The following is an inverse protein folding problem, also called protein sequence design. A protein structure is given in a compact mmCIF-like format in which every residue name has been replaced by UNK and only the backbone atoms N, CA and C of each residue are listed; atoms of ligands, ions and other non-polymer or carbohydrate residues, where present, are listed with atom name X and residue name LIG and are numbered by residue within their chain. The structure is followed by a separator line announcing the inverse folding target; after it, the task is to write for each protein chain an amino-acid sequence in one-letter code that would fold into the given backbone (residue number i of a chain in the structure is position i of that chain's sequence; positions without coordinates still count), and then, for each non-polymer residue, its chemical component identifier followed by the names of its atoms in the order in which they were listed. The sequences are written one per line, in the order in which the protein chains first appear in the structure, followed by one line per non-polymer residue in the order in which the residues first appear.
data_IF_547632312521
#
_entry.id   IF_547632312521
#
_cell.length_a   1.000
_cell.length_b   1.000
_cell.length_c   1.000
_cell.angle_alpha   90.00
_cell.angle_beta   90.00
_cell.angle_gamma   90.00
#
_symmetry.space_group_name_H-M   'P 1'
#
loop_
_entity.id
_entity.type
_entity.pdbx_description
1 polymer ?
#
# COMPACT_ATOMS: atom_id res chain seq x y z
N UNK A 1 0.73 2.36 -16.99
CA UNK A 1 1.02 1.54 -16.82
C UNK A 1 0.02 -0.41 -16.89
N UNK A 2 -1.34 0.20 -15.85
CA UNK A 2 -1.75 -0.73 -15.74
C UNK A 2 -3.28 -0.95 -16.84
N UNK A 3 -2.50 -0.21 -17.75
CA UNK A 3 -3.62 -0.41 -19.03
C UNK A 3 -3.66 -1.93 -19.99
N UNK A 4 -4.49 -2.54 -19.91
CA UNK A 4 -5.08 -4.21 -20.44
C UNK A 4 -6.67 -3.88 -21.19
N UNK A 5 -6.01 -3.14 -21.99
CA UNK A 5 -7.05 -3.17 -23.52
C UNK A 5 -7.55 -4.02 -24.20
N UNK A 6 -6.86 -5.67 -23.67
CA UNK A 6 -7.48 -6.85 -24.16
C UNK A 6 -8.24 -7.32 -23.06
N UNK A 7 -8.07 -6.62 -22.24
CA UNK A 7 -9.83 -7.40 -21.20
C UNK A 7 -10.84 -6.51 -21.87
N UNK A 8 -10.75 -5.77 -22.54
CA UNK A 8 -12.17 -5.03 -23.29
C UNK A 8 -12.70 -6.54 -23.65
N UNK A 9 -12.23 -7.04 -24.38
CA UNK A 9 -12.60 -8.69 -25.33
C UNK A 9 -13.40 -9.54 -24.41
N UNK A 10 -12.77 -9.42 -22.57
CA UNK A 10 -14.24 -9.86 -22.07
C UNK A 10 -15.45 -9.33 -21.76
N UNK A 11 -15.28 -7.93 -21.67
CA UNK A 11 -16.36 -7.13 -21.68
C UNK A 11 -17.82 -7.52 -22.48
N UNK A 12 -16.88 -7.79 -24.05
CA UNK A 12 -18.53 -8.32 -25.58
C UNK A 12 -18.85 -9.36 -25.07
N UNK A 13 -18.40 -10.01 -23.57
CA UNK A 13 -19.26 -11.20 -23.68
C UNK A 13 -20.70 -10.87 -22.43
N UNK A 14 -20.58 -9.53 -22.16
CA UNK A 14 -21.20 -9.02 -21.14
C UNK A 14 -22.33 -8.02 -21.88
N UNK A 15 -21.96 -7.29 -22.57
CA UNK A 15 -22.40 -6.47 -23.30
C UNK A 15 -22.16 -5.91 -24.41
N UNK A 16 -23.01 -5.85 -25.82
CA UNK A 16 -22.75 -5.00 -26.94
C UNK A 16 -22.19 -3.97 -26.78
N UNK A 17 -22.38 -2.87 -25.87
CA UNK A 17 -21.78 -1.60 -25.94
C UNK A 17 -20.83 -1.32 -24.32
N UNK A 18 -19.49 -1.05 -24.71
CA UNK A 18 -18.76 -0.44 -23.41
C UNK A 18 -17.86 0.56 -23.96
N UNK A 19 -17.94 1.06 -22.97
CA UNK A 19 -16.53 2.37 -23.34
C UNK A 19 -15.21 1.85 -22.75
N UNK A 20 -14.62 3.03 -22.70
CA UNK A 20 -13.18 2.97 -22.54
C UNK A 20 -12.80 4.77 -21.66
N UNK A 21 -12.24 4.12 -20.27
CA UNK A 21 -11.87 5.69 -19.77
C UNK A 21 -10.74 5.79 -19.19
N UNK A 22 -10.22 6.88 -19.94
CA UNK A 22 -8.90 6.74 -20.01
C UNK A 22 -8.15 7.63 -19.21
N UNK A 23 -6.91 7.38 -18.06
CA UNK A 23 -6.16 8.41 -17.47
C UNK A 23 -5.03 8.24 -17.80
N UNK A 24 -4.55 7.82 -18.69
CA UNK A 24 -3.13 8.19 -19.39
C UNK A 24 -2.83 9.16 -19.71
N UNK A 25 -1.36 9.61 -19.90
CA UNK A 25 -0.20 10.58 -20.47
C UNK A 25 -1.07 10.83 -21.94
N UNK A 26 -1.87 11.96 -22.83
CA UNK A 26 -1.60 11.68 -23.90
C UNK A 26 -2.92 10.78 -24.49
N UNK A 27 -3.33 10.14 -25.59
CA UNK A 27 -4.80 9.70 -26.34
C UNK A 27 -4.40 8.34 -27.19
N UNK A 28 -2.92 8.12 -26.74
CA UNK A 28 -2.80 7.09 -28.22
C UNK A 28 -3.33 5.72 -27.59
N UNK A 29 -3.29 4.78 -25.83
CA UNK A 29 -4.52 3.93 -25.92
C UNK A 29 -5.76 4.19 -25.85
N UNK A 30 -6.40 5.32 -25.58
CA UNK A 30 -7.76 5.91 -25.98
C UNK A 30 -7.69 5.66 -27.29
N UNK A 31 -7.27 5.83 -28.70
CA UNK A 31 -6.78 5.70 -29.84
C UNK A 31 -7.22 3.85 -30.29
N UNK A 32 -6.05 3.64 -29.53
CA UNK A 32 -6.24 2.01 -29.49
C UNK A 32 -7.11 1.34 -29.37
N UNK A 33 -7.69 1.73 -27.80
CA UNK A 33 -9.01 0.99 -27.56
C UNK A 33 -10.24 0.44 -28.92
N UNK A 34 -10.47 1.49 -29.83
CA UNK A 34 -11.65 1.48 -30.76
C UNK A 34 -11.10 -0.30 -31.31
N UNK A 35 -9.84 -0.74 -31.54
CA UNK A 35 -9.94 -2.23 -32.03
C UNK A 35 -10.08 -2.99 -31.17
N UNK A 36 -10.14 -2.89 -30.23
CA UNK A 36 -11.04 -4.00 -29.18
C UNK A 36 -12.61 -3.60 -29.21
N UNK A 37 -13.23 -2.56 -29.89
CA UNK A 37 -14.60 -2.35 -30.15
C UNK A 37 -15.25 -1.86 -28.77
N UNK A 38 -14.31 -0.93 -28.60
CA UNK A 38 -15.23 0.42 -27.41
C UNK A 38 -16.25 1.79 -28.57
N UNK A 39 -16.67 1.82 -27.79
CA UNK A 39 -18.63 2.42 -28.18
C UNK A 39 -18.78 3.66 -28.06
N UNK A 40 -17.93 3.98 -26.36
CA UNK A 40 -17.66 4.93 -25.82
C UNK A 40 -16.62 5.51 -24.88
N UNK A 41 -16.02 6.92 -25.47
CA UNK A 41 -15.03 7.36 -25.57
C UNK A 41 -15.36 8.39 -24.02
N UNK A 42 -14.44 8.50 -22.51
CA UNK A 42 -14.60 9.24 -21.58
C UNK A 42 -13.01 9.25 -22.17
N UNK A 43 -12.44 11.12 -21.45
CA UNK A 43 -11.29 12.12 -20.95
C UNK A 43 -11.75 12.90 -20.43
N UNK A 44 -10.79 13.31 -19.06
CA UNK A 44 -10.58 14.55 -18.90
C UNK A 44 -10.29 15.16 -19.38
N UNK A 45 -10.70 16.97 -19.29
CA UNK A 45 -10.25 18.11 -20.04
C UNK A 45 -9.67 18.84 -19.07
N UNK A 46 -8.49 19.47 -19.64
CA UNK A 46 -7.91 20.66 -18.90
C UNK A 46 -7.62 22.09 -19.87
N UNK A 47 -7.45 23.25 -19.05
CA UNK A 47 -6.82 24.18 -19.54
C UNK A 47 -5.68 24.05 -19.92
N UNK A 48 -5.26 23.44 -18.53
CA UNK A 48 -3.35 23.22 -18.43
C UNK A 48 -3.24 22.32 -17.95
N UNK A 49 -2.47 21.42 -18.22
CA UNK A 49 -1.86 19.80 -17.58
C UNK A 49 -0.99 20.02 -16.64
N UNK A 50 -0.74 21.26 -16.45
CA UNK A 50 0.73 21.72 -14.93
C UNK A 50 0.11 22.14 -14.05
N UNK A 51 -1.47 22.20 -13.91
CA UNK A 51 -2.02 22.98 -13.02
C UNK A 51 -1.99 21.79 -11.45
N UNK A 52 -2.08 22.43 -10.69
CA UNK A 52 -2.43 21.43 -9.01
C UNK A 52 -3.81 20.82 -9.17
N UNK A 53 -3.78 19.33 -8.71
CA UNK A 53 -4.94 18.33 -8.83
C UNK A 53 -4.79 17.10 -9.40
N UNK A 54 -5.22 16.23 -8.87
CA UNK A 54 -5.02 14.82 -8.96
C UNK A 54 -5.06 14.10 -10.39
N UNK A 55 -5.91 14.82 -11.67
CA UNK A 55 -6.30 14.47 -12.87
C UNK A 55 -5.91 15.34 -13.94
N UNK A 56 -5.17 16.63 -13.42
CA UNK A 56 -4.58 17.91 -14.69
C UNK A 56 -3.24 16.62 -14.93
N UNK A 57 -2.68 16.20 -15.13
CA UNK A 57 -1.66 15.65 -15.45
C UNK A 57 -2.08 14.39 -16.70
N UNK A 58 -3.01 13.91 -16.37
CA UNK A 58 -3.45 12.98 -17.42
C UNK A 58 -4.83 13.29 -17.96
N UNK A 59 -5.57 14.38 -17.72
CA UNK A 59 -6.08 15.26 -18.83
C UNK A 59 -5.31 15.22 -20.32
N UNK A 60 -6.53 16.18 -20.71
CA UNK A 60 -5.83 16.48 -22.57
C UNK A 60 -6.77 18.27 -22.53
N UNK A 61 -5.84 18.41 -23.06
CA UNK A 61 -6.16 20.31 -23.45
C UNK A 61 -6.83 19.81 -24.58
N UNK A 62 -7.58 21.75 -24.72
CA UNK A 62 -8.53 21.58 -25.60
C UNK A 62 -8.00 21.05 -27.32
N UNK A 63 -6.93 21.53 -27.37
CA UNK A 63 -6.42 21.34 -28.64
C UNK A 63 -5.97 19.86 -29.10
N UNK A 64 -5.57 19.01 -27.75
CA UNK A 64 -5.05 17.82 -27.54
C UNK A 64 -6.29 16.45 -27.95
N UNK A 65 -7.23 17.45 -27.56
CA UNK A 65 -8.97 16.54 -26.91
C UNK A 65 -9.27 16.76 -28.75
N UNK A 66 -9.38 17.83 -29.51
CA UNK A 66 -9.48 18.08 -30.52
C UNK A 66 -8.75 17.05 -31.73
N UNK A 67 -7.34 16.93 -31.36
CA UNK A 67 -7.07 16.00 -32.27
C UNK A 67 -7.17 14.34 -32.10
N UNK A 68 -7.58 14.36 -30.86
CA UNK A 68 -8.18 12.55 -30.48
C UNK A 68 -9.26 12.73 -30.67
N UNK A 69 -10.13 13.46 -31.36
CA UNK A 69 -11.46 13.34 -31.58
C UNK A 69 -11.47 13.23 -32.98
N UNK A 70 -10.55 14.00 -34.15
CA UNK A 70 -10.16 14.04 -35.43
C UNK A 70 -9.71 12.44 -35.80
N UNK A 71 -8.90 11.91 -34.82
CA UNK A 71 -7.71 10.68 -34.81
C UNK A 71 -9.02 9.73 -34.65
N UNK A 72 -10.00 9.34 -34.19
CA UNK A 72 -11.03 8.58 -33.68
C UNK A 72 -11.76 8.45 -34.91
N UNK A 73 -12.27 9.61 -35.00
CA UNK A 73 -13.15 9.68 -36.29
C UNK A 73 -11.93 8.45 -37.80
N UNK A 74 -11.20 9.01 -38.29
CA UNK A 74 -10.27 8.36 -38.93
C UNK A 74 -9.90 7.24 -38.89
N UNK A 75 -9.79 6.45 -37.63
CA UNK A 75 -9.42 5.40 -36.82
C UNK A 75 -10.69 4.18 -37.13
N UNK A 76 -12.21 4.70 -36.44
CA UNK A 76 -13.14 3.88 -36.84
C UNK A 76 -13.42 3.65 -38.31
N UNK A 77 -13.43 4.72 -39.17
CA UNK A 77 -13.47 4.69 -40.74
C UNK A 77 -12.53 3.46 -41.27
N UNK A 78 -11.04 3.62 -40.46
CA UNK A 78 -10.69 2.61 -41.08
C UNK A 78 -10.33 0.93 -40.77
N UNK A 79 -11.07 0.71 -39.66
CA UNK A 79 -11.57 -0.28 -38.94
C UNK A 79 -12.78 -0.95 -39.31
N UNK A 80 -13.66 -0.28 -40.31
CA UNK A 80 -14.82 -0.67 -41.06
C UNK A 80 -14.23 -2.01 -42.10
N UNK A 81 -13.51 -1.69 -42.44
CA UNK A 81 -12.61 -2.70 -43.25
C UNK A 81 -11.84 -3.85 -42.90
N UNK A 82 -11.91 -4.15 -41.77
CA UNK A 82 -11.48 -5.66 -41.20
C UNK A 82 -10.18 -5.48 -41.40
N UNK A 83 -9.11 -4.67 -40.25
CA UNK A 83 -7.84 -4.47 -40.34
C UNK A 83 -7.40 -5.59 -39.19
N UNK A 84 -6.21 -5.94 -39.41
CA UNK A 84 -5.34 -6.50 -38.54
C UNK A 84 -4.77 -5.59 -37.62
N UNK A 85 -4.52 -5.67 -36.15
CA UNK A 85 -4.15 -4.94 -34.95
C UNK A 85 -2.46 -4.00 -35.72
N UNK A 86 -1.53 -4.98 -36.24
CA UNK A 86 -0.44 -4.36 -36.74
C UNK A 86 -0.62 -3.56 -37.55
N UNK A 87 -1.30 -3.60 -39.07
CA UNK A 87 -1.54 -2.51 -39.75
C UNK A 87 -2.67 -1.19 -39.04
N UNK A 88 -3.32 -1.33 -38.40
CA UNK A 88 -4.12 -0.52 -37.01
C UNK A 88 -3.03 0.15 -36.81
N UNK A 89 -1.75 -0.17 -35.86
CA UNK A 89 -1.22 0.24 -34.67
C UNK A 89 0.18 0.84 -35.57
N UNK A 90 0.72 0.63 -36.70
CA UNK A 90 1.05 1.11 -37.82
C UNK A 90 0.25 2.58 -38.91
N UNK A 91 -0.80 2.27 -39.17
CA UNK A 91 -1.46 3.39 -39.63
C UNK A 91 -1.49 4.47 -38.85
N UNK A 92 -1.50 4.48 -37.48
CA UNK A 92 -2.30 5.73 -36.32
C UNK A 92 -0.93 5.64 -35.39
N UNK A 93 0.07 5.59 -35.69
CA UNK A 93 1.57 5.44 -35.14
C UNK A 93 1.15 5.24 -33.35
N UNK A 94 0.70 4.16 -33.77
CA UNK A 94 0.68 3.38 -32.34
C UNK A 94 1.62 2.71 -31.28
N UNK A 95 2.61 2.99 -31.87
CA UNK A 95 3.85 1.30 -31.55
C UNK A 95 3.82 1.74 -29.75
N UNK A 96 4.14 3.07 -29.35
CA UNK A 96 4.10 3.62 -28.15
C UNK A 96 3.25 3.15 -27.38
N UNK A 97 2.16 2.74 -27.59
CA UNK A 97 0.70 2.44 -26.90
C UNK A 97 0.72 0.94 -26.36
N UNK A 98 1.78 0.37 -27.67
CA UNK A 98 1.83 -1.25 -27.48
C UNK A 98 1.57 -2.16 -26.33
N UNK A 99 2.09 -1.28 -24.78
CA UNK A 99 2.48 -2.13 -23.78
C UNK A 99 0.87 -1.76 -22.96
N UNK A 100 0.07 -0.80 -23.51
CA UNK A 100 -1.72 -0.47 -23.43
C UNK A 100 -2.25 -1.89 -23.35
N UNK A 101 -1.99 -2.92 -24.32
CA UNK A 101 -2.62 -4.02 -24.86
C UNK A 101 -2.74 -4.88 -23.81
N UNK A 102 -1.98 -5.27 -23.00
CA UNK A 102 -1.68 -5.64 -21.59
C UNK A 102 -2.30 -7.62 -21.92
N UNK A 103 -2.39 -7.76 -20.59
CA UNK A 103 -3.29 -9.25 -20.73
C UNK A 103 -4.64 -9.35 -20.92
N UNK A 104 -5.53 -10.65 -20.88
CA UNK A 104 -6.96 -10.48 -20.77
C UNK A 104 -7.64 -11.10 -19.86
N UNK A 105 -6.63 -10.28 -18.35
CA UNK A 105 -7.27 -10.46 -17.23
C UNK A 105 -7.02 -8.82 -16.60
N UNK A 106 -7.47 -8.31 -15.75
CA UNK A 106 -7.37 -7.19 -15.02
C UNK A 106 -6.81 -7.54 -13.71
N UNK A 107 -5.73 -7.07 -13.47
CA UNK A 107 -4.83 -6.92 -12.43
C UNK A 107 -5.38 -5.89 -11.38
N UNK A 108 -5.77 -6.49 -10.25
CA UNK A 108 -6.25 -5.21 -9.17
C UNK A 108 -4.57 -4.90 -8.92
N UNK A 109 -4.24 -3.81 -9.10
CA UNK A 109 -3.18 -3.49 -8.11
C UNK A 109 -3.68 -2.67 -6.61
N UNK A 110 -2.67 -1.89 -6.17
CA UNK A 110 -3.11 -2.04 -4.61
C UNK A 110 -3.87 -0.38 -4.93
N UNK A 111 -3.46 0.34 -5.61
CA UNK A 111 -3.72 1.72 -5.98
C UNK A 111 -5.25 1.44 -6.47
N UNK A 112 -6.00 0.38 -6.90
CA UNK A 112 -7.46 -0.23 -7.60
C UNK A 112 -7.83 -0.53 -6.51
N UNK A 113 -7.57 -1.47 -5.36
CA UNK A 113 -7.79 -1.91 -4.42
C UNK A 113 -7.53 -0.91 -3.21
N UNK A 114 -7.33 0.07 -3.35
CA UNK A 114 -7.64 1.46 -2.29
C UNK A 114 -8.62 2.07 -3.10
N UNK A 115 -8.50 2.66 -4.09
CA UNK A 115 -9.67 2.89 -4.59
C UNK A 115 -11.12 2.40 -4.46
N UNK A 116 -11.27 1.12 -4.05
CA UNK A 116 -12.02 -0.11 -4.15
C UNK A 116 -13.10 -0.13 -2.62
N UNK A 117 -11.90 0.45 -1.97
CA UNK A 117 -12.15 0.46 -0.48
C UNK A 117 -12.27 2.10 -0.21
N UNK A 118 -11.58 2.45 -0.77
CA UNK A 118 -12.49 4.78 -0.44
C UNK A 118 -13.35 5.24 -1.19
N UNK A 119 -13.87 4.64 -2.54
CA UNK A 119 -14.17 5.06 -3.37
C UNK A 119 -15.55 3.78 -3.65
N UNK A 120 -15.41 2.70 -3.48
CA UNK A 120 -16.39 1.83 -3.79
C UNK A 120 -17.56 2.04 -2.62
N UNK A 121 -18.33 0.93 -3.01
CA UNK A 121 -19.84 1.27 -1.98
C UNK A 121 -20.15 -0.47 -1.21
N UNK A 122 -20.44 -0.38 -0.31
CA UNK A 122 -20.67 -1.05 0.95
C UNK A 122 -22.02 -1.03 1.42
N UNK A 123 -22.40 -2.74 1.20
CA UNK A 123 -23.96 -2.56 1.84
C UNK A 123 -24.14 -1.49 3.63
N UNK A 124 -25.29 -1.37 3.93
CA UNK A 124 -25.01 -1.03 5.07
C UNK A 124 -26.56 -0.94 5.96
N UNK A 125 -26.78 -0.54 7.15
CA UNK A 125 -27.96 -0.94 7.63
C UNK A 125 -28.74 0.12 7.32
N UNK A 126 -29.91 0.10 6.64
CA UNK A 126 -30.93 1.37 6.94
C UNK A 126 -31.06 1.99 8.16
N UNK A 127 -31.77 1.14 9.22
CA UNK A 127 -31.95 1.51 10.76
C UNK A 127 -30.83 0.63 11.01
N UNK A 128 -31.71 0.55 12.82
CA UNK A 128 -30.88 0.21 14.30
C UNK A 128 -31.91 -1.49 14.18
N UNK A 129 -30.90 -2.42 13.86
CA UNK A 129 -31.60 -3.37 14.22
C UNK A 129 -31.18 -4.60 15.21
N UNK A 130 -31.94 -5.12 16.05
CA UNK A 130 -31.95 -5.81 17.55
C UNK A 130 -31.09 -7.64 17.02
N UNK A 131 -30.05 -7.81 17.79
CA UNK A 131 -29.42 -9.36 17.87
C UNK A 131 -31.07 -10.33 17.63
N UNK A 132 -30.64 -11.02 16.72
CA UNK A 132 -31.89 -11.75 16.38
C UNK A 132 -33.09 -11.71 15.19
N UNK A 133 -32.23 -10.24 14.67
CA UNK A 133 -33.29 -9.61 13.22
C UNK A 133 -32.96 -10.33 12.17
N UNK A 134 -33.93 -11.03 11.17
CA UNK A 134 -33.46 -11.97 10.06
C UNK A 134 -33.52 -10.61 9.22
N UNK A 135 -32.56 -10.95 8.43
CA UNK A 135 -32.48 -9.43 7.58
C UNK A 135 -33.18 -9.79 6.31
N UNK A 136 -33.49 -8.40 5.60
CA UNK A 136 -34.39 -8.49 4.28
C UNK A 136 -33.74 -7.54 3.90
N UNK A 137 -33.80 -7.55 1.83
CA UNK A 137 -33.39 -6.93 1.00
C UNK A 137 -33.57 -5.23 1.36
N UNK A 138 -35.18 -4.94 1.91
CA UNK A 138 -35.50 -3.91 2.47
C UNK A 138 -34.76 -3.37 3.55
N UNK A 139 -33.99 -3.54 4.25
CA UNK A 139 -33.17 -3.50 5.21
C UNK A 139 -31.78 -2.56 4.75
N UNK A 140 -31.09 -3.05 3.95
CA UNK A 140 -29.89 -2.99 2.97
C UNK A 140 -29.66 -1.57 2.55
N UNK A 141 -29.09 -0.87 2.56
CA UNK A 141 -28.63 0.15 1.60
C UNK A 141 -27.10 -0.36 1.37
N UNK A 142 -26.46 0.71 0.15
CA UNK A 142 -25.60 0.87 -0.21
C UNK A 142 -24.88 1.98 -0.16
N UNK A 143 -23.55 2.27 0.82
CA UNK A 143 -22.96 3.90 0.77
C UNK A 143 -21.94 3.46 0.42
N UNK A 144 -20.91 4.61 -0.04
CA UNK A 144 -19.49 4.77 0.65
C UNK A 144 -18.95 4.86 1.81
N UNK A 145 -17.89 4.49 2.36
CA UNK A 145 -16.72 3.84 1.52
C UNK A 145 -17.15 2.37 1.39
N UNK A 146 -16.02 1.39 1.10
CA UNK A 146 -16.33 0.30 0.36
C UNK A 146 -15.87 -0.76 1.63
N UNK A 147 -15.91 -0.13 2.85
CA UNK A 147 -15.21 -1.41 4.02
C UNK A 147 -15.78 -2.65 4.17
N UNK A 148 -17.13 -2.90 3.82
CA UNK A 148 -18.17 -3.84 4.41
C UNK A 148 -18.34 -4.70 3.25
N UNK A 149 -19.00 -5.56 2.99
CA UNK A 149 -19.32 -6.56 1.98
C UNK A 149 -20.18 -5.73 0.76
N UNK A 150 -20.12 -5.93 -0.62
CA UNK A 150 -20.58 -5.19 -1.67
C UNK A 150 -21.79 -6.17 -1.96
N UNK A 151 -22.80 -5.35 -2.95
CA UNK A 151 -24.23 -5.69 -3.22
C UNK A 151 -24.03 -6.86 -3.83
N UNK A 152 -23.55 -7.49 -4.66
CA UNK A 152 -22.93 -8.79 -4.99
C UNK A 152 -23.14 -9.50 -4.05
N UNK A 153 -23.22 -9.70 -2.67
CA UNK A 153 -22.53 -10.68 -1.66
C UNK A 153 -24.48 -10.34 -1.03
N UNK A 154 -25.02 -9.09 -1.38
CA UNK A 154 -26.68 -9.50 -0.98
C UNK A 154 -27.14 -10.73 -0.46
N UNK A 155 -27.06 -12.08 -1.66
CA UNK A 155 -27.96 -13.07 -1.46
C UNK A 155 -27.49 -13.93 -0.43
N UNK A 156 -26.15 -13.65 0.00
CA UNK A 156 -25.20 -14.36 0.80
C UNK A 156 -25.61 -13.95 2.30
N UNK A 157 -26.70 -12.99 2.60
CA UNK A 157 -27.07 -12.66 4.25
C UNK A 157 -28.42 -12.27 4.00
N UNK A 158 -29.22 -12.00 2.92
CA UNK A 158 -30.65 -12.11 2.93
C UNK A 158 -30.95 -13.38 3.81
N UNK A 159 -31.97 -13.40 4.89
CA UNK A 159 -32.60 -14.59 5.46
C UNK A 159 -31.85 -15.30 6.56
N UNK A 160 -30.26 -14.45 6.90
CA UNK A 160 -29.80 -14.77 8.17
C UNK A 160 -30.18 -13.56 9.28
N UNK A 161 -30.08 -14.47 10.56
CA UNK A 161 -29.89 -13.97 11.59
C UNK A 161 -28.91 -13.26 12.52
N UNK A 162 -29.25 -12.24 12.80
CA UNK A 162 -28.15 -11.12 13.21
C UNK A 162 -27.77 -11.51 14.75
N UNK A 163 -26.48 -11.79 15.05
CA UNK A 163 -25.79 -12.47 16.25
C UNK A 163 -25.38 -10.96 17.28
N UNK A 164 -25.94 -9.88 16.68
CA UNK A 164 -24.99 -8.62 17.77
C UNK A 164 -26.32 -7.41 17.04
N UNK A 165 -26.37 -6.71 17.91
CA UNK A 165 -27.46 -5.37 17.79
C UNK A 165 -26.26 -5.04 16.45
N UNK A 166 -26.95 -3.70 15.53
CA UNK A 166 -26.73 -3.16 14.46
C UNK A 166 -26.97 -2.05 14.17
N UNK A 167 -26.66 -0.90 13.97
CA UNK A 167 -26.56 0.52 13.95
C UNK A 167 -27.43 1.10 12.52
N UNK A 168 -27.80 2.05 12.82
CA UNK A 168 -27.84 2.59 11.06
C UNK A 168 -26.53 3.35 10.59
N UNK A 169 -26.60 2.81 9.45
CA UNK A 169 -25.49 3.62 8.87
C UNK A 169 -23.83 2.60 9.38
N UNK A 170 -24.07 1.52 9.50
CA UNK A 170 -23.41 0.65 10.13
C UNK A 170 -23.02 -0.11 8.92
N UNK A 171 -21.61 -0.87 8.63
CA UNK A 171 -21.32 -1.50 7.40
C UNK A 171 -21.73 -2.83 7.67
N UNK A 172 -22.06 -3.61 7.05
CA UNK A 172 -22.16 -5.18 6.89
C UNK A 172 -20.90 -5.68 7.29
N UNK A 173 -20.81 -6.31 8.04
CA UNK A 173 -19.32 -7.62 8.58
C UNK A 173 -20.14 -8.66 8.46
N UNK A 174 -19.18 -9.74 8.55
CA UNK A 174 -19.27 -11.48 8.99
C UNK A 174 -19.87 -11.45 10.24
N UNK A 175 -19.06 -11.28 11.43
CA UNK A 175 -19.20 -11.06 12.44
C UNK A 175 -20.49 -10.89 12.91
N UNK A 176 -21.48 -9.56 12.30
CA UNK A 176 -22.68 -9.33 13.37
C UNK A 176 -23.16 -10.90 12.85
N UNK A 177 -22.99 -12.16 12.48
CA UNK A 177 -23.86 -13.45 11.98
C UNK A 177 -23.15 -14.51 12.96
N UNK A 178 -22.21 -14.24 13.59
CA UNK A 178 -20.99 -14.69 13.92
C UNK A 178 -21.38 -14.66 15.71
N UNK A 179 -22.12 -15.96 16.14
CA UNK A 179 -22.37 -15.85 17.65
C UNK A 179 -21.42 -16.48 18.85
N UNK A 180 -20.23 -16.90 17.85
CA UNK A 180 -19.06 -16.79 18.78
C UNK A 180 -18.01 -15.73 19.31
N UNK A 181 -18.03 -15.95 20.79
CA UNK A 181 -17.61 -14.58 21.25
C UNK A 181 -15.87 -14.61 21.22
N UNK A 182 -14.97 -13.63 20.33
CA UNK A 182 -13.86 -13.69 19.99
C UNK A 182 -13.25 -14.14 21.79
N UNK A 183 -12.32 -15.54 21.60
CA UNK A 183 -11.78 -15.37 23.00
C UNK A 183 -10.57 -14.62 23.12
N UNK A 184 -10.41 -13.48 23.36
CA UNK A 184 -9.61 -12.92 23.67
C UNK A 184 -8.63 -13.36 24.23
N UNK A 185 -7.18 -14.20 23.08
CA UNK A 185 -6.14 -14.60 24.50
C UNK A 185 -5.77 -13.14 24.80
N UNK A 186 -5.30 -13.29 26.27
CA UNK A 186 -4.55 -12.31 26.83
C UNK A 186 -3.13 -12.34 26.16
N UNK A 187 -3.14 -11.50 25.05
CA UNK A 187 -0.84 -11.53 24.50
C UNK A 187 -0.22 -10.96 25.27
N UNK A 188 0.80 -11.92 25.60
CA UNK A 188 1.45 -11.50 26.92
C UNK A 188 2.09 -10.35 26.19
N UNK A 189 3.07 -10.08 24.87
CA UNK A 189 3.73 -9.06 24.72
C UNK A 189 2.80 -7.86 24.86
N UNK A 190 4.15 -6.49 24.84
CA UNK A 190 3.43 -5.32 24.85
C UNK A 190 3.11 -4.89 23.64
N UNK A 191 1.75 -4.47 23.23
CA UNK A 191 1.40 -3.95 22.30
C UNK A 191 0.62 -2.22 21.77
N UNK A 192 1.33 -2.25 21.08
CA UNK A 192 1.36 -0.55 20.54
C UNK A 192 0.29 0.24 19.50
N UNK A 193 0.20 0.95 19.34
CA UNK A 193 -0.58 1.56 18.30
C UNK A 193 0.62 2.83 16.91
N UNK A 194 0.31 2.66 16.06
CA UNK A 194 0.48 3.38 15.31
C UNK A 194 0.12 4.44 14.68
N UNK A 195 0.69 6.38 15.41
CA UNK A 195 0.19 7.39 14.95
C UNK A 195 1.24 8.34 14.52
N UNK A 196 0.71 9.75 13.94
CA UNK A 196 1.76 10.54 13.57
C UNK A 196 1.74 11.34 14.57
N UNK A 197 2.59 12.38 14.72
CA UNK A 197 3.41 13.40 15.61
C UNK A 197 2.17 14.30 15.43
N UNK A 198 1.49 14.62 14.33
CA UNK A 198 0.15 14.82 14.78
C UNK A 198 -1.16 14.59 15.84
N UNK A 199 -0.94 13.49 15.78
CA UNK A 199 -2.35 12.76 16.09
C UNK A 199 -2.54 11.73 17.18
N UNK A 200 -0.91 11.38 17.29
CA UNK A 200 -0.64 10.06 18.42
C UNK A 200 -1.69 10.39 19.88
N UNK A 201 -1.59 11.70 19.93
CA UNK A 201 -2.31 12.08 21.47
C UNK A 201 -3.85 10.92 21.29
N UNK A 202 -4.75 10.68 20.24
CA UNK A 202 -6.09 9.90 20.21
C UNK A 202 -5.60 8.96 20.44
N UNK A 203 -4.50 8.11 20.21
CA UNK A 203 -4.34 6.60 19.98
C UNK A 203 -4.25 6.55 21.54
N UNK A 204 -3.79 7.16 22.40
CA UNK A 204 -2.97 7.08 24.03
C UNK A 204 -3.98 6.38 24.69
N UNK A 205 -5.30 7.40 24.32
CA UNK A 205 -6.57 7.01 25.38
C UNK A 205 -7.22 5.11 24.83
N UNK A 206 -6.91 4.48 24.18
CA UNK A 206 -6.24 3.19 23.86
C UNK A 206 -5.71 2.31 25.25
N UNK A 207 -5.01 2.76 25.55
CA UNK A 207 -3.66 2.69 26.83
C UNK A 207 -3.06 1.39 26.64
N UNK A 208 -2.60 1.85 25.17
CA UNK A 208 -1.15 0.93 24.40
C UNK A 208 -0.20 0.90 25.34
N UNK A 209 0.36 0.32 25.60
CA UNK A 209 2.03 0.12 26.52
C UNK A 209 3.00 1.31 25.50
N UNK A 210 3.07 0.84 24.02
CA UNK A 210 3.79 2.08 23.52
C UNK A 210 3.48 2.43 22.14
N UNK A 211 3.47 3.65 21.91
CA UNK A 211 3.11 4.28 20.90
C UNK A 211 4.62 4.16 20.13
N UNK A 212 3.93 4.08 18.60
CA UNK A 212 4.98 4.38 16.97
C UNK A 212 4.85 5.83 16.79
N UNK A 213 5.46 6.74 16.76
CA UNK A 213 5.35 8.05 16.06
C UNK A 213 6.03 7.72 14.38
N UNK A 214 5.27 7.56 13.60
CA UNK A 214 5.56 7.35 11.68
C UNK A 214 5.73 8.61 11.39
N UNK A 215 6.79 8.92 11.58
CA UNK A 215 7.07 10.70 10.65
C UNK A 215 7.14 10.71 9.17
N UNK A 216 6.73 11.96 9.36
CA UNK A 216 6.88 12.69 7.22
C UNK A 216 7.92 13.23 7.54
N UNK A 217 8.71 13.17 6.59
CA UNK A 217 9.40 14.15 6.23
C UNK A 217 9.17 15.46 6.13
N UNK A 218 7.94 16.30 6.22
CA UNK A 218 7.21 17.67 6.73
C UNK A 218 7.32 17.46 8.01
N UNK A 219 6.81 16.38 8.84
CA UNK A 219 6.80 16.95 10.41
C UNK A 219 8.39 17.00 10.86
N UNK A 220 9.57 16.43 10.12
CA UNK A 220 10.93 16.70 10.42
C UNK A 220 11.70 17.71 10.35
N UNK A 221 10.99 18.70 8.88
CA UNK A 221 11.42 20.22 8.95
C UNK A 221 10.38 21.02 9.64
N UNK A 222 8.90 20.95 10.24
CA UNK A 222 8.24 21.69 11.04
C UNK A 222 7.64 20.84 12.56
N UNK A 223 8.32 20.26 13.29
CA UNK A 223 8.19 19.63 14.03
C UNK A 223 6.63 20.18 15.19
N UNK A 224 5.81 19.35 15.21
CA UNK A 224 4.59 20.10 15.84
C UNK A 224 5.03 19.69 17.37
N UNK A 225 4.97 21.30 18.39
CA UNK A 225 5.92 20.77 19.62
C UNK A 225 4.54 20.40 20.24
N UNK A 226 5.17 19.17 21.28
CA UNK A 226 4.71 18.75 22.24
C UNK A 226 4.15 19.75 23.41
N UNK A 227 2.86 19.80 24.23
CA UNK A 227 2.95 20.35 25.12
C UNK A 227 4.16 20.98 26.09
N UNK A 228 4.59 21.80 26.68
CA UNK A 228 5.86 21.43 28.06
C UNK A 228 4.68 20.87 29.25
N UNK A 229 5.97 19.95 29.91
CA UNK A 229 5.04 19.04 30.93
C UNK A 229 4.29 18.31 30.64
N UNK A 230 4.37 18.30 29.78
CA UNK A 230 3.21 16.99 28.87
C UNK A 230 4.43 15.58 29.26
N UNK A 231 3.52 14.68 30.21
CA UNK A 231 4.75 12.78 30.15
C UNK A 231 3.83 12.04 29.64
N UNK A 232 3.79 11.33 28.63
CA UNK A 232 2.80 9.59 28.41
C UNK A 232 3.82 8.40 29.02
N UNK A 233 2.52 7.91 29.49
CA UNK A 233 2.68 6.89 30.15
C UNK A 233 3.13 5.57 29.33
N UNK A 234 3.88 5.74 27.81
CA UNK A 234 4.02 4.68 26.92
C UNK A 234 5.23 5.10 26.70
N UNK A 235 5.90 4.06 26.33
CA UNK A 235 7.04 3.55 25.32
C UNK A 235 7.12 4.14 23.94
N UNK A 236 8.30 5.33 23.71
CA UNK A 236 8.20 5.75 22.60
C UNK A 236 9.13 4.63 21.33
N UNK A 237 8.14 4.38 20.21
CA UNK A 237 8.87 4.03 18.86
C UNK A 237 8.62 5.13 17.94
N UNK A 238 10.41 5.42 16.87
CA UNK A 238 9.69 5.90 16.23
C UNK A 238 10.40 5.49 14.84
N UNK A 239 9.35 5.78 13.67
CA UNK A 239 9.61 5.51 11.93
C UNK A 239 10.35 6.72 11.16
N UNK A 240 11.19 6.47 11.08
CA UNK A 240 11.72 7.37 10.07
C UNK A 240 11.00 7.52 8.91
N UNK A 241 10.70 8.46 7.71
CA UNK A 241 9.95 8.56 6.79
C UNK A 241 11.16 7.58 5.38
N UNK A 242 10.16 7.82 4.87
CA UNK A 242 10.15 6.74 3.55
C UNK A 242 11.20 7.27 2.41
N UNK A 243 10.71 8.56 2.27
CA UNK A 243 10.95 9.84 1.22
C UNK A 243 10.95 11.48 1.91
N UNK A 244 11.68 12.00 0.68
CA UNK A 244 11.45 13.40 1.05
C UNK A 244 11.77 14.22 -0.36
N UNK A 245 10.33 14.62 -0.17
CA UNK A 245 9.75 15.24 -1.89
C UNK A 245 9.49 14.17 -2.86
N UNK A 246 10.23 13.50 -3.74
CA UNK A 246 9.96 12.60 -4.74
C UNK A 246 10.89 11.90 -5.12
N UNK A 247 11.94 11.74 -3.68
CA UNK A 247 13.20 11.05 -3.88
C UNK A 247 13.36 9.53 -2.20
N UNK A 248 12.96 8.69 -2.89
CA UNK A 248 12.65 7.59 -1.36
C UNK A 248 14.64 7.98 -1.06
N UNK A 249 14.46 7.35 -0.17
CA UNK A 249 15.31 7.49 1.24
C UNK A 249 15.95 6.07 0.83
N UNK A 250 17.48 6.01 0.09
CA UNK A 250 18.46 5.17 0.05
C UNK A 250 19.74 4.83 0.73
N UNK A 251 19.74 3.92 1.67
CA UNK A 251 21.09 3.65 2.41
C UNK A 251 21.89 2.94 1.96
N UNK A 252 21.46 2.23 0.44
CA UNK A 252 22.42 1.05 -0.43
C UNK A 252 22.75 1.87 -2.05
N UNK A 253 22.28 3.46 -1.87
CA UNK A 253 22.71 4.34 -3.22
C UNK A 253 24.22 4.40 -3.19
N UNK A 254 24.64 4.44 -4.20
CA UNK A 254 26.23 5.16 -4.79
C UNK A 254 25.76 6.25 -5.03
N UNK A 255 24.80 7.17 -4.74
CA UNK A 255 24.93 8.56 -5.62
C UNK A 255 24.80 9.60 -4.03
N UNK A 256 25.81 10.31 -4.31
CA UNK A 256 25.96 11.00 -3.18
C UNK A 256 24.59 12.11 -2.91
N UNK A 257 24.28 12.72 -3.78
CA UNK A 257 23.01 13.65 -3.63
C UNK A 257 21.63 12.44 -2.89
N UNK A 258 21.53 11.30 -3.27
CA UNK A 258 20.26 10.35 -2.51
C UNK A 258 21.10 10.23 -1.17
N UNK A 259 22.23 9.61 -0.89
CA UNK A 259 23.05 9.64 0.26
C UNK A 259 22.75 10.34 1.18
N UNK A 260 23.15 11.76 1.18
CA UNK A 260 23.09 13.20 1.87
C UNK A 260 21.60 13.63 2.17
N UNK A 261 20.62 13.35 1.50
CA UNK A 261 19.52 13.26 1.96
C UNK A 261 18.67 12.63 2.57
N UNK A 262 19.22 10.75 2.63
CA UNK A 262 19.04 9.68 3.21
C UNK A 262 19.42 9.89 4.84
N UNK A 263 20.82 10.50 4.88
CA UNK A 263 21.81 10.93 6.32
C UNK A 263 21.09 12.31 6.75
N UNK A 264 20.50 12.89 6.11
CA UNK A 264 19.92 14.12 6.62
C UNK A 264 18.69 14.30 7.08
N UNK A 265 17.68 13.06 6.72
CA UNK A 265 16.12 12.50 7.13
C UNK A 265 16.65 11.84 8.25
N UNK A 266 17.75 10.84 8.38
CA UNK A 266 17.56 9.96 9.21
C UNK A 266 18.42 10.74 10.62
N UNK A 267 19.13 11.70 10.64
CA UNK A 267 20.29 12.58 11.54
C UNK A 267 18.79 13.33 12.15
N UNK A 268 17.79 14.26 11.39
CA UNK A 268 16.39 14.71 12.00
C UNK A 268 15.85 13.63 12.70
N UNK A 269 15.62 12.46 12.01
CA UNK A 269 14.56 11.35 12.77
C UNK A 269 15.45 11.80 14.20
N UNK A 270 16.64 11.37 14.12
CA UNK A 270 17.36 10.83 15.68
C UNK A 270 17.47 12.21 16.39
N UNK A 271 17.21 13.48 16.15
CA UNK A 271 17.33 14.43 17.24
C UNK A 271 15.60 14.90 17.33
N UNK A 272 14.72 14.62 16.55
CA UNK A 272 13.75 14.27 17.13
C UNK A 272 13.49 13.27 17.97
N UNK A 273 13.97 12.14 17.87
CA UNK A 273 13.71 10.77 18.38
C UNK A 273 14.05 11.49 20.13
N UNK A 274 15.40 12.04 20.18
CA UNK A 274 15.74 12.35 21.72
C UNK A 274 15.63 13.52 22.12
N UNK A 275 14.55 14.48 21.38
CA UNK A 275 13.81 15.53 22.15
C UNK A 275 12.27 14.98 22.72
N UNK A 276 11.99 14.10 21.75
CA UNK A 276 10.29 13.01 22.41
C UNK A 276 10.58 11.95 23.39
N UNK A 277 12.37 11.81 23.69
CA UNK A 277 12.27 10.98 24.82
C UNK A 277 12.14 11.21 26.09
N UNK A 278 12.03 12.77 26.18
CA UNK A 278 11.78 12.92 27.33
C UNK A 278 10.51 13.36 27.94
N UNK A 279 9.46 13.41 26.60
CA UNK A 279 7.92 13.21 27.32
C UNK A 279 7.31 11.82 27.14
N UNK A 280 8.06 10.69 27.36
CA UNK A 280 7.40 9.43 27.49
C UNK A 280 8.40 8.69 28.51
N UNK A 281 7.65 7.46 28.71
CA UNK A 281 8.14 6.42 29.98
C UNK A 281 9.61 6.11 29.17
N UNK A 282 10.70 5.63 30.39
CA UNK A 282 11.66 4.78 29.44
C UNK A 282 11.81 3.89 29.70
N UNK A 283 12.17 2.76 28.33
CA UNK A 283 12.14 2.11 28.44
C UNK A 283 13.92 0.87 28.94
N UNK A 284 13.63 0.14 29.42
CA UNK A 284 14.73 -0.56 29.85
C UNK A 284 15.36 -1.02 28.28
N UNK A 285 15.07 -0.63 27.33
CA UNK A 285 15.53 -0.76 26.28
C UNK A 285 15.79 0.67 25.13
N UNK A 286 17.12 0.98 24.71
CA UNK A 286 17.24 2.01 23.79
C UNK A 286 15.99 1.96 22.87
N UNK A 287 15.39 3.23 22.54
CA UNK A 287 14.34 3.90 22.24
C UNK A 287 14.70 3.27 20.49
N UNK A 288 13.59 2.68 20.00
CA UNK A 288 13.87 1.97 18.59
C UNK A 288 13.37 3.07 17.61
N UNK A 289 14.40 3.19 16.25
CA UNK A 289 13.99 3.55 15.55
C UNK A 289 14.02 3.32 14.07
N UNK A 290 12.92 2.79 13.52
CA UNK A 290 12.29 1.70 12.18
C UNK A 290 12.83 2.93 11.32
N UNK A 291 13.09 1.62 10.19
CA UNK A 291 14.24 2.26 9.23
C UNK A 291 13.97 1.27 7.98
N UNK A 292 13.46 2.35 6.56
CA UNK A 292 13.63 1.34 5.35
C UNK A 292 15.23 1.08 4.96
N UNK A 293 15.68 0.14 4.72
CA UNK A 293 16.58 0.16 4.11
C UNK A 293 17.17 0.77 2.76
N UNK A 294 16.40 1.07 1.60
CA UNK A 294 16.26 1.64 1.02
C UNK A 294 17.15 0.15 -0.58
N UNK A 295 17.25 0.73 -1.49
CA UNK A 295 17.56 -0.22 -2.50
C UNK A 295 16.52 -0.51 -3.37
N UNK A 296 15.86 0.08 -3.88
CA UNK A 296 14.30 0.28 -4.75
C UNK A 296 14.85 0.23 -6.27
N UNK A 297 14.14 0.05 -7.47
CA UNK A 297 14.19 0.24 -8.33
C UNK A 297 13.03 0.56 -8.92
N UNK A 298 12.88 1.05 -10.15
CA UNK A 298 11.55 1.54 -11.04
C UNK A 298 11.09 0.13 -11.69
N UNK A 299 12.23 0.40 -12.90
CA UNK A 299 12.07 -0.51 -14.34
C UNK A 299 12.01 -2.45 -13.87
N UNK A 300 12.65 -2.30 -12.87
CA UNK A 300 13.10 -3.98 -13.02
C UNK A 300 14.13 -4.70 -11.62
N UNK A 301 13.43 -5.54 -11.33
CA UNK A 301 14.11 -6.46 -10.18
C UNK A 301 15.91 -6.01 -10.66
N UNK A 302 16.42 -5.57 -9.73
CA UNK A 302 18.01 -5.36 -10.15
C UNK A 302 18.74 -6.55 -9.55
N UNK A 303 18.88 -7.70 -9.99
CA UNK A 303 19.23 -8.62 -8.84
C UNK A 303 21.25 -9.18 -9.29
N UNK A 304 21.41 -7.97 -10.14
CA UNK A 304 23.02 -7.91 -9.70
C UNK A 304 23.18 -7.11 -8.73
N UNK A 305 24.45 -6.73 -8.19
CA UNK A 305 25.14 -6.25 -7.16
C UNK A 305 24.30 -6.21 -6.02
N UNK A 306 23.78 -7.20 -5.74
CA UNK A 306 22.46 -7.05 -4.24
C UNK A 306 23.86 -7.66 -3.56
N UNK A 307 24.62 -7.69 -3.37
CA UNK A 307 26.09 -8.19 -1.92
C UNK A 307 26.52 -6.15 -1.99
N UNK A 308 26.82 -5.70 -2.85
CA UNK A 308 27.19 -4.79 -2.78
C UNK A 308 26.10 -3.75 -2.05
N UNK A 309 25.05 -3.51 -2.86
CA UNK A 309 24.01 -3.02 -2.20
C UNK A 309 24.17 -3.06 -0.39
N UNK A 310 24.20 -4.25 -0.11
CA UNK A 310 24.25 -4.72 1.48
C UNK A 310 25.63 -4.43 2.28
N UNK A 311 26.43 -4.15 1.48
CA UNK A 311 27.48 -3.54 1.91
C UNK A 311 27.37 -2.24 1.96
N UNK A 312 26.93 -1.34 0.93
CA UNK A 312 27.03 -0.17 0.90
C UNK A 312 26.24 0.08 2.26
N UNK A 313 25.11 -0.26 2.74
CA UNK A 313 24.23 -0.43 3.65
C UNK A 313 24.61 -0.24 4.89
N UNK A 314 25.80 -1.71 5.18
CA UNK A 314 26.61 -1.54 6.42
C UNK A 314 27.12 -0.25 6.60
N UNK A 315 28.01 -0.07 5.83
CA UNK A 315 28.85 0.97 5.98
C UNK A 315 28.39 2.56 5.99
N UNK A 316 27.34 2.53 5.32
CA UNK A 316 26.21 3.75 5.54
C UNK A 316 25.93 4.38 7.03
N UNK A 317 25.04 2.90 6.92
CA UNK A 317 25.03 3.23 8.69
C UNK A 317 25.48 3.01 10.03
N UNK A 318 26.91 3.08 9.96
CA UNK A 318 27.93 3.02 10.44
C UNK A 318 28.58 4.36 11.33
N UNK A 319 27.80 5.12 10.51
CA UNK A 319 28.08 6.45 10.47
C UNK A 319 27.09 7.25 11.83
N UNK A 320 26.26 6.88 12.19
CA UNK A 320 25.45 7.13 12.90
C UNK A 320 25.86 5.92 14.40
N UNK A 321 26.30 7.10 15.55
CA UNK A 321 26.16 5.69 16.86
C UNK A 321 24.76 6.02 17.62
N UNK A 322 24.43 4.80 17.55
CA UNK A 322 23.49 4.15 18.87
C UNK A 322 23.87 4.22 20.60
N UNK A 323 24.05 5.56 20.61
CA UNK A 323 23.95 5.34 22.10
C UNK A 323 22.62 5.18 22.96
N UNK A 324 21.70 6.58 22.59
CA UNK A 324 20.40 6.20 23.57
C UNK A 324 19.38 5.75 22.64
N UNK A 325 19.59 5.43 21.79
CA UNK A 325 18.59 4.78 20.40
C UNK A 325 18.99 3.50 19.96
N UNK A 326 18.51 2.56 19.19
CA UNK A 326 18.78 1.51 18.15
C UNK A 326 17.96 1.83 16.78
N UNK A 327 19.00 1.51 15.53
CA UNK A 327 18.51 1.93 14.33
C UNK A 327 17.99 0.03 14.21
N UNK A 328 17.27 0.38 13.68
CA UNK A 328 16.24 -1.08 13.67
C UNK A 328 15.68 -1.09 12.12
N UNK A 329 16.30 -1.96 11.43
CA UNK A 329 15.97 -1.90 9.87
C UNK A 329 14.42 -3.07 9.65
N UNK A 330 13.59 -2.62 8.70
CA UNK A 330 12.39 -3.56 8.36
C UNK A 330 12.68 -4.33 7.36
N UNK A 331 11.85 -5.25 7.37
CA UNK A 331 11.75 -6.36 5.67
C UNK A 331 10.71 -5.48 5.08
N UNK A 332 11.07 -5.22 3.73
CA UNK A 332 10.49 -4.97 3.14
C UNK A 332 9.38 -5.52 1.76
N UNK A 333 8.29 -5.22 1.38
CA UNK A 333 7.37 -5.86 0.41
C UNK A 333 8.17 -6.11 -0.85
N UNK A 334 8.03 -7.15 -1.47
CA UNK A 334 9.12 -7.14 -2.88
C UNK A 334 8.23 -6.57 -3.77
N UNK A 335 7.38 -5.66 -3.83
CA UNK A 335 6.75 -4.99 -4.66
C UNK A 335 6.19 -3.70 -3.62
N UNK A 336 7.10 -2.71 -3.30
CA UNK A 336 6.49 -1.38 -3.00
C UNK A 336 5.87 -0.48 -3.66
N UNK A 337 4.85 0.22 -2.84
CA UNK A 337 3.77 1.41 -4.01
C UNK A 337 4.20 2.87 -3.46
N UNK A 338 5.34 3.32 -4.15
CA UNK A 338 5.94 4.92 -3.97
C UNK A 338 5.19 5.79 -4.89
N UNK A 339 4.69 6.84 -4.96
CA UNK A 339 5.06 8.06 -5.80
C UNK A 339 3.58 7.67 -7.28
N UNK A 340 2.85 6.88 -6.30
CA UNK A 340 2.00 6.46 -7.91
C UNK A 340 2.71 5.28 -8.68
N UNK A 341 3.95 4.42 -8.51
CA UNK A 341 4.03 3.87 -8.99
C UNK A 341 4.30 2.44 -8.32
N UNK A 342 4.23 1.28 -8.78
CA UNK A 342 4.78 0.26 -8.45
C UNK A 342 6.80 -0.15 -8.35
N UNK A 343 7.01 -0.02 -7.59
CA UNK A 343 9.08 -0.62 -7.27
C UNK A 343 8.85 -2.12 -7.34
N UNK A 344 10.48 -2.23 -7.71
CA UNK A 344 10.74 -3.75 -6.99
C UNK A 344 11.84 -3.36 -5.67
N UNK A 345 11.86 -4.42 -4.72
CA UNK A 345 12.29 -4.53 -3.95
C UNK A 345 13.46 -5.68 -3.96
N UNK A 346 15.12 -4.90 -3.87
CA UNK A 346 16.30 -6.02 -4.55
C UNK A 346 16.58 -5.95 -3.55
N UNK A 347 16.62 -5.91 -2.19
CA UNK A 347 17.20 -6.12 -0.99
C UNK A 347 16.36 -6.32 0.21
N UNK A 348 16.76 -6.87 1.39
CA UNK A 348 15.62 -7.24 2.72
C UNK A 348 14.29 -7.18 2.52
N UNK A 349 13.99 -8.07 1.77
CA UNK A 349 12.47 -9.08 1.37
C UNK A 349 12.69 -10.42 1.81
N UNK A 350 14.03 -10.64 1.19
CA UNK A 350 14.52 -12.12 1.43
C UNK A 350 15.00 -12.62 2.83
N UNK A 351 14.47 -13.61 3.62
CA UNK A 351 14.56 -13.77 4.54
C UNK A 351 16.25 -14.54 4.95
N UNK A 352 16.75 -15.01 4.07
CA UNK A 352 17.83 -15.73 4.28
C UNK A 352 19.21 -14.59 4.10
N UNK A 353 18.79 -13.37 3.32
CA UNK A 353 19.56 -12.10 2.86
C UNK A 353 19.29 -11.61 4.22
N UNK A 354 18.45 -11.34 5.01
CA UNK A 354 18.48 -10.93 5.61
C UNK A 354 18.99 -11.24 6.78
N UNK A 355 18.79 -12.44 7.32
CA UNK A 355 19.55 -13.38 8.44
C UNK A 355 20.94 -13.36 8.18
N UNK A 356 21.48 -13.33 6.92
CA UNK A 356 23.09 -13.29 6.47
C UNK A 356 23.49 -12.07 7.21
N UNK A 357 22.55 -10.71 6.82
CA UNK A 357 23.20 -9.60 6.98
C UNK A 357 22.99 -9.41 8.75
N UNK A 358 22.02 -9.96 9.28
CA UNK A 358 22.05 -9.90 10.72
C UNK A 358 23.07 -10.71 11.89
N UNK A 359 23.78 -11.46 10.94
CA UNK A 359 24.84 -12.20 11.55
C UNK A 359 25.61 -11.76 11.32
N UNK A 360 26.51 -10.79 10.14
CA UNK A 360 27.39 -9.59 9.89
C UNK A 360 27.20 -8.43 10.77
N UNK A 361 26.08 -7.93 10.76
CA UNK A 361 25.93 -6.21 11.24
C UNK A 361 25.71 -6.68 12.07
N UNK A 362 24.93 -7.59 13.30
CA UNK A 362 24.54 -7.58 14.61
C UNK A 362 23.41 -6.51 14.73
N UNK A 363 22.82 -6.25 13.61
CA UNK A 363 21.75 -5.39 13.50
C UNK A 363 20.21 -6.25 13.73
N UNK A 364 19.56 -5.70 15.01
CA UNK A 364 18.31 -6.19 14.92
C UNK A 364 17.58 -5.89 13.68
N UNK A 365 15.66 -6.17 13.90
CA UNK A 365 14.64 -5.90 12.71
C UNK A 365 13.74 -5.83 13.07
N UNK A 366 12.94 -4.81 12.59
CA UNK A 366 11.49 -4.68 12.31
C UNK A 366 11.05 -5.80 11.49
N UNK A 367 10.30 -6.83 12.04
CA UNK A 367 9.30 -7.67 11.38
C UNK A 367 8.31 -7.25 10.62
N UNK A 368 7.84 -6.97 9.86
CA UNK A 368 6.58 -6.68 9.05
C UNK A 368 6.19 -8.19 8.83
N UNK A 369 4.90 -8.22 9.21
CA UNK A 369 4.05 -9.43 8.99
C UNK A 369 3.47 -9.67 7.57
N UNK A 370 3.15 -8.30 6.98
CA UNK A 370 2.17 -7.81 5.62
C UNK A 370 3.32 -8.05 4.87
N UNK A 371 4.48 -7.42 5.02
CA UNK A 371 5.67 -7.45 4.00
C UNK A 371 6.09 -8.86 4.03
N UNK A 372 6.34 -10.01 4.84
CA UNK A 372 7.04 -10.83 4.67
C UNK A 372 5.79 -11.84 3.96
N UNK A 373 4.44 -11.64 3.90
CA UNK A 373 3.60 -12.64 3.80
C UNK A 373 3.26 -12.27 2.11
N UNK A 374 4.10 -10.75 1.70
CA UNK A 374 3.71 -11.01 0.31
C UNK A 374 4.66 -10.96 -0.54
N UNK A 375 5.91 -11.23 0.06
CA UNK A 375 7.54 -11.58 -0.29
C UNK A 375 7.00 -13.28 -0.50
N UNK A 376 6.51 -14.31 0.33
CA UNK A 376 6.00 -15.27 0.61
C UNK A 376 4.92 -15.68 -0.55
N UNK A 377 3.88 -15.17 -0.96
CA UNK A 377 3.02 -15.30 -1.74
C UNK A 377 3.80 -15.27 -3.13
N UNK A 378 4.45 -14.31 -3.61
CA UNK A 378 5.24 -13.77 -4.64
C UNK A 378 6.24 -15.22 -4.86
N UNK A 379 6.95 -15.61 -4.03
CA UNK A 379 7.43 -16.33 -4.31
C UNK A 379 7.69 -17.73 -3.91
N UNK A 380 5.86 -18.53 -3.57
CA UNK A 380 5.72 -19.69 -3.17
C UNK A 380 6.67 -20.12 -1.86
N UNK A 381 7.28 -19.58 -1.31
CA UNK A 381 8.14 -19.79 0.57
C UNK A 381 6.75 -19.96 1.36
N UNK A 382 7.26 -20.79 2.18
CA UNK A 382 6.20 -20.54 3.70
C UNK A 382 6.63 -19.67 4.45
N UNK A 383 5.60 -18.72 4.83
CA UNK A 383 5.85 -17.63 5.79
C UNK A 383 6.23 -18.70 7.12
N UNK A 384 5.60 -20.01 7.90
CA UNK A 384 6.57 -20.40 9.19
C UNK A 384 7.95 -20.68 8.86
N UNK A 385 8.43 -21.14 7.84
CA UNK A 385 10.11 -21.15 7.30
C UNK A 385 10.64 -19.21 7.28
N UNK A 386 10.02 -18.32 6.49
CA UNK A 386 10.42 -17.17 7.14
C UNK A 386 10.35 -16.32 8.17
N UNK A 387 9.72 -17.08 9.33
CA UNK A 387 9.65 -16.41 10.27
C UNK A 387 10.42 -16.79 11.28
N UNK A 388 10.76 -18.20 11.39
CA UNK A 388 11.11 -19.23 11.88
C UNK A 388 13.47 -18.68 11.66
N UNK A 389 13.44 -18.52 10.42
CA UNK A 389 14.89 -17.72 10.20
C UNK A 389 15.45 -16.39 10.84
N UNK A 390 14.05 -15.75 10.72
CA UNK A 390 14.61 -14.39 11.24
C UNK A 390 14.46 -13.72 12.80
N UNK A 391 13.73 -15.04 13.22
CA UNK A 391 13.27 -14.59 14.63
C UNK A 391 14.43 -14.26 15.79
N UNK A 392 15.64 -15.08 15.31
CA UNK A 392 16.22 -14.32 17.06
C UNK A 392 17.05 -13.13 16.77
N UNK A 393 16.93 -12.26 15.36
CA UNK A 393 17.24 -11.28 14.96
C UNK A 393 15.64 -10.29 14.93
N UNK A 394 14.62 -10.57 15.20
CA UNK A 394 13.80 -9.91 15.33
C UNK A 394 13.56 -9.34 17.39
N UNK A 395 13.56 -7.48 16.90
CA UNK A 395 13.23 -6.89 18.34
C UNK A 395 12.23 -6.09 18.68
N UNK A 396 11.12 -6.38 17.31
CA UNK A 396 10.30 -5.44 16.92
C UNK A 396 9.09 -5.97 16.15
N UNK A 397 7.93 -6.45 15.83
CA UNK A 397 6.60 -6.52 15.00
C UNK A 397 6.24 -5.50 14.61
N UNK A 398 5.98 -5.51 13.10
CA UNK A 398 4.60 -4.52 12.78
C UNK A 398 3.43 -5.91 12.46
N UNK A 399 2.70 -5.66 12.84
CA UNK A 399 1.45 -6.60 12.58
C UNK A 399 0.28 -6.06 11.88
N UNK A 400 -0.08 -6.38 10.50
CA UNK A 400 -1.17 -6.79 9.44
C UNK A 400 -1.21 -7.23 8.53
N UNK A 401 -2.00 -7.96 8.20
CA UNK A 401 -2.39 -9.17 7.21
C UNK A 401 -2.05 -8.38 5.68
N UNK A 402 -2.00 -9.64 4.91
CA UNK A 402 -1.63 -9.34 3.55
C UNK A 402 -2.71 -10.48 2.54
N UNK A 403 -2.91 -9.58 1.55
CA UNK A 403 -3.42 -10.50 0.64
C UNK A 403 -2.98 -10.32 -1.10
N UNK A 404 -2.96 -11.56 -1.45
CA UNK A 404 -2.04 -12.17 -2.68
C UNK A 404 -0.28 -11.37 -2.80
N UNK A 405 0.06 -10.74 -3.95
CA UNK A 405 0.97 -10.59 -3.77
C UNK A 405 1.73 -8.64 -3.40
N UNK A 406 0.99 -7.80 -3.19
CA UNK A 406 0.36 -6.44 -3.26
C UNK A 406 -0.37 -5.91 -2.62
N UNK A 407 -1.13 -7.05 -2.18
CA UNK A 407 -2.44 -6.24 -1.13
C UNK A 407 -2.09 -6.33 0.15
N UNK A 408 -0.90 -4.96 0.27
CA UNK A 408 -0.32 -4.53 1.91
C UNK A 408 -1.11 -4.08 2.90
N UNK A 409 -0.86 -4.12 4.36
CA UNK A 409 -1.46 -3.64 5.34
C UNK A 409 -2.90 -4.07 5.26
N UNK A 410 -4.05 -5.44 4.88
CA UNK A 410 -5.14 -5.94 5.54
C UNK A 410 -5.19 -5.81 6.97
N UNK A 411 -6.59 -5.88 7.43
CA UNK A 411 -7.16 -5.97 8.39
C UNK A 411 -6.63 -7.28 8.92
N UNK A 412 -6.24 -7.84 10.05
CA UNK A 412 -5.64 -8.89 10.73
C UNK A 412 -7.11 -9.29 10.52
N UNK A 413 -7.14 -11.15 9.98
CA UNK A 413 -8.47 -11.67 9.51
C UNK A 413 -8.54 -12.10 8.87
N UNK A 414 -7.87 -10.64 7.40
CA UNK A 414 -8.89 -10.69 5.94
C UNK A 414 -7.72 -11.40 5.31
N UNK A 415 -6.66 -11.28 5.32
CA UNK A 415 -5.40 -12.04 4.23
C UNK A 415 -4.81 -13.23 5.04
N UNK A 416 -4.16 -13.39 4.79
CA UNK A 416 -3.08 -14.71 4.41
C UNK A 416 -2.27 -15.50 5.99
N UNK A 417 -1.67 -14.02 6.85
CA UNK A 417 -1.10 -14.42 7.59
C UNK A 417 -1.82 -15.42 9.08
N UNK A 418 -0.74 -16.14 8.97
CA UNK A 418 -0.89 -16.96 10.18
C UNK A 418 -0.80 -16.16 11.61
N UNK A 419 -1.26 -15.72 12.60
CA UNK A 419 -1.07 -14.85 13.54
C UNK A 419 -1.03 -15.78 14.75
N UNK A 420 -1.63 -16.98 14.75
CA UNK A 420 -1.38 -17.76 16.13
C UNK A 420 0.19 -18.42 15.83
N UNK A 421 0.08 -18.85 14.77
CA UNK A 421 1.26 -19.53 14.57
C UNK A 421 2.91 -18.14 15.14
N UNK A 422 2.33 -16.65 14.29
CA UNK A 422 3.29 -15.82 14.77
C UNK A 422 3.81 -15.44 16.16
N UNK A 423 2.73 -15.12 16.64
CA UNK A 423 2.80 -14.83 18.31
C UNK A 423 3.18 -15.73 19.01
N UNK A 424 2.79 -17.15 19.03
CA UNK A 424 3.75 -18.35 19.44
C UNK A 424 5.18 -18.66 19.18
N UNK A 425 5.69 -17.63 18.06
CA UNK A 425 7.11 -18.04 18.06
C UNK A 425 7.48 -16.62 18.78
N UNK A 426 7.05 -15.85 19.24
CA UNK A 426 7.89 -14.24 19.52
C UNK A 426 7.29 -14.24 21.13
#
# INVERSE_FOLDING_TARGET
EEISLNFLNSLKKISTVFGYSGHEVGFKPTVLSLFYGTKIIERHITLNTKDDGPDHSSSLNPQDFKKMCLKIKKAYNFLKKKKTLGEYIKKFNLLSAKEAIGKNQKILSQNTKFNKITLGKSIVYKNNFKRGTILKKKMLDEKSPGYGYTSINFKSFIGKKLATDVKRGEHLFKDHFNSKKVKYQKIAMKWGLVGRLGDFENFIKEKPKLIEIHLTWRELLNPKKIKKNTYYNQELVVHAPEYFNDKLIDFTSTNTKTLDISFEMLQRTIELTKKLNSNFIKSNDRTKIILHPGGHSFDKNETINKDDKYKNLLNNLKNFKEDDYEIVLENIPPFPWYFGGRYYQNIFSNHKEIDDFCLISKKRICFDTSHAQLYCNSNKINMHDYAKKIKDHTCYLHLSDAIGTDGEGAQIGDGNVDFDFLLSLF
#
